data_IF_859341474148
#
_entry.id   IF_859341474148
#
_cell.length_a   1.000
_cell.length_b   1.000
_cell.length_c   1.000
_cell.angle_alpha   90.00
_cell.angle_beta   90.00
_cell.angle_gamma   90.00
#
_symmetry.space_group_name_H-M   'P 1'
#
loop_
_entity.id
_entity.type
_entity.pdbx_description
1 polymer ?
#
# COMPACT_ATOMS: atom_id res chain seq x y z
N UNK A 1 11.91 10.96 -5.07
CA UNK A 1 11.50 10.07 -3.60
C UNK A 1 11.07 8.90 -4.75
N UNK A 2 10.93 7.54 -4.37
CA UNK A 2 11.12 6.00 -4.40
C UNK A 2 9.92 6.22 -4.14
N UNK A 3 9.18 4.74 -4.71
CA UNK A 3 7.82 4.57 -4.63
C UNK A 3 7.33 4.10 -3.41
N UNK A 4 8.59 3.63 -2.70
CA UNK A 4 8.39 2.95 -1.35
C UNK A 4 8.44 4.18 -0.59
N UNK A 5 9.02 5.36 -0.35
CA UNK A 5 9.26 6.55 0.37
C UNK A 5 7.42 7.59 -0.09
N UNK A 6 7.16 7.27 -1.30
CA UNK A 6 5.89 8.13 -1.66
C UNK A 6 4.29 6.95 -0.79
N UNK A 7 4.90 6.03 -0.89
CA UNK A 7 3.65 5.16 -0.04
C UNK A 7 3.92 5.49 1.04
N UNK A 8 5.04 5.42 1.58
CA UNK A 8 5.08 5.30 3.32
C UNK A 8 4.90 7.05 3.81
N UNK A 9 5.49 7.59 3.13
CA UNK A 9 4.88 8.95 3.01
C UNK A 9 3.01 9.33 2.72
N UNK A 10 2.53 9.04 2.34
CA UNK A 10 0.93 8.73 2.07
C UNK A 10 0.29 8.18 3.14
N UNK A 11 0.93 7.15 3.56
CA UNK A 11 -0.04 6.38 4.62
C UNK A 11 0.30 6.73 6.22
N UNK A 12 1.03 6.91 6.31
CA UNK A 12 2.02 7.45 7.68
C UNK A 12 1.40 8.87 8.53
N UNK A 13 0.71 9.51 8.36
CA UNK A 13 0.05 10.51 8.49
C UNK A 13 -1.69 10.26 8.77
N UNK A 14 -2.07 8.83 8.07
CA UNK A 14 -3.68 8.49 8.70
C UNK A 14 -2.96 7.25 9.66
N UNK A 15 -2.16 6.61 9.48
CA UNK A 15 -1.83 5.18 10.32
C UNK A 15 -0.45 5.10 10.10
N UNK A 16 0.01 5.53 11.33
CA UNK A 16 1.36 5.83 11.84
C UNK A 16 2.37 4.03 11.33
N UNK A 17 1.91 3.68 11.50
CA UNK A 17 2.52 2.32 11.11
C UNK A 17 2.76 1.74 9.92
N UNK A 18 3.34 2.03 8.78
CA UNK A 18 3.60 1.58 7.44
C UNK A 18 5.23 0.91 6.95
N UNK A 19 5.00 -0.58 6.93
CA UNK A 19 6.08 -1.01 6.87
C UNK A 19 5.95 -1.68 4.80
N UNK A 20 7.13 -1.97 4.37
CA UNK A 20 6.89 -2.80 3.14
C UNK A 20 7.22 -4.66 3.57
N UNK A 21 6.34 -5.16 3.18
CA UNK A 21 6.01 -6.25 2.90
C UNK A 21 5.31 -7.19 4.38
N UNK A 22 6.35 -7.01 5.39
CA UNK A 22 5.53 -7.57 6.82
C UNK A 22 6.36 -6.78 7.36
N UNK A 23 5.12 -6.96 8.59
CA UNK A 23 5.16 -6.09 10.01
C UNK A 23 5.81 -7.32 10.65
N UNK A 24 7.14 -7.03 11.36
CA UNK A 24 8.06 -7.91 12.51
C UNK A 24 8.12 -7.48 13.50
N UNK A 25 7.41 -7.92 15.17
CA UNK A 25 8.16 -7.29 15.93
C UNK A 25 8.80 -8.42 16.93
N UNK A 26 10.13 -7.14 17.39
CA UNK A 26 10.84 -8.35 18.16
C UNK A 26 10.04 -9.12 19.57
N UNK A 27 10.82 -10.12 20.05
CA UNK A 27 10.46 -10.60 20.83
C UNK A 27 10.11 -9.93 22.15
N UNK A 28 8.92 -9.87 22.93
CA UNK A 28 8.28 -9.51 23.82
C UNK A 28 7.62 -7.90 23.98
N UNK A 29 7.72 -7.19 22.25
CA UNK A 29 7.13 -6.14 21.85
C UNK A 29 5.66 -6.50 21.46
N UNK A 30 5.00 -5.44 21.98
CA UNK A 30 3.47 -5.56 21.40
C UNK A 30 2.90 -5.13 20.15
N UNK A 31 2.48 -6.07 19.21
CA UNK A 31 2.90 -5.34 18.03
C UNK A 31 1.35 -4.48 17.86
N UNK A 32 1.26 -3.48 17.22
CA UNK A 32 0.35 -1.84 16.97
C UNK A 32 -1.11 -2.92 16.75
N UNK A 33 -1.59 -2.68 17.32
CA UNK A 33 -3.50 -3.31 16.93
C UNK A 33 -3.70 -2.37 15.51
N UNK A 34 -3.13 -1.31 15.15
CA UNK A 34 -3.67 -0.73 13.28
C UNK A 34 -2.46 -0.54 12.75
N UNK A 35 -1.96 -0.78 11.84
CA UNK A 35 -0.99 -0.87 10.85
C UNK A 35 -0.96 -1.11 9.40
N UNK A 36 -0.30 -0.63 8.85
CA UNK A 36 -0.38 -1.14 7.34
C UNK A 36 0.71 -2.09 7.04
N UNK A 37 1.07 -2.64 5.48
CA UNK A 37 2.11 -3.36 5.22
C UNK A 37 1.87 -2.92 3.22
N UNK A 38 2.66 -3.24 2.58
CA UNK A 38 2.60 -2.95 1.18
C UNK A 38 3.86 -3.24 0.42
N UNK A 39 3.61 -3.96 -0.39
CA UNK A 39 4.20 -4.98 -1.75
C UNK A 39 3.96 -4.48 -2.79
N UNK A 40 5.13 -4.43 -4.10
CA UNK A 40 4.14 -4.26 -5.10
C UNK A 40 5.00 -5.21 -6.42
N UNK A 41 4.72 -5.18 -7.59
CA UNK A 41 5.65 -5.93 -8.64
C UNK A 41 5.80 -5.26 -9.84
N UNK A 42 7.01 -4.96 -9.96
CA UNK A 42 7.16 -4.25 -11.71
C UNK A 42 6.81 -4.92 -12.76
N UNK A 43 6.63 -4.28 -13.82
CA UNK A 43 6.55 -5.07 -15.00
C UNK A 43 6.50 -3.64 -16.16
N UNK A 44 6.82 -4.39 -17.15
CA UNK A 44 7.02 -3.08 -18.57
C UNK A 44 6.18 -2.48 -18.81
N UNK A 45 5.97 -1.55 -19.08
CA UNK A 45 4.31 -1.17 -19.54
C UNK A 45 4.63 -0.70 -21.13
N UNK A 46 4.85 -0.89 -21.42
CA UNK A 46 5.60 -0.54 -23.30
C UNK A 46 6.54 -0.86 -23.77
N UNK A 47 6.67 -1.67 -24.67
CA UNK A 47 7.92 -2.26 -25.43
C UNK A 47 7.81 -1.49 -26.71
N UNK A 48 8.35 -0.57 -27.14
CA UNK A 48 8.80 -0.18 -28.49
C UNK A 48 10.31 -0.69 -28.56
N UNK A 49 10.74 -0.48 -30.07
CA UNK A 49 11.80 -0.90 -30.30
C UNK A 49 12.66 -2.21 -29.49
N UNK A 50 11.96 -2.85 -28.71
CA UNK A 50 12.80 -3.80 -28.33
C UNK A 50 13.00 -3.70 -26.90
N UNK A 51 12.46 -2.18 -26.65
CA UNK A 51 12.71 -1.78 -25.03
C UNK A 51 11.92 -1.20 -24.33
N UNK A 52 11.82 -1.65 -22.69
CA UNK A 52 10.81 -0.96 -22.06
C UNK A 52 10.99 0.31 -21.70
N UNK A 53 9.69 0.96 -22.14
CA UNK A 53 10.09 2.68 -21.86
C UNK A 53 9.60 3.46 -20.69
N UNK A 54 8.64 2.63 -19.96
CA UNK A 54 8.23 2.64 -18.72
C UNK A 54 8.11 1.61 -17.75
N UNK A 55 8.61 1.76 -16.44
CA UNK A 55 7.76 0.39 -15.45
C UNK A 55 6.58 0.72 -14.65
N UNK A 56 5.73 0.24 -14.94
CA UNK A 56 4.47 -0.03 -13.91
C UNK A 56 4.61 -1.17 -12.77
N UNK A 57 4.42 -0.35 -11.91
CA UNK A 57 3.97 -1.24 -10.77
C UNK A 57 2.53 -1.30 -10.11
N UNK A 58 2.51 -2.98 -9.62
CA UNK A 58 1.04 -3.51 -8.97
C UNK A 58 1.09 -3.34 -7.63
N UNK A 59 0.77 -2.23 -6.85
CA UNK A 59 1.09 -1.97 -6.08
C UNK A 59 -0.19 -2.36 -5.01
N UNK A 60 -0.01 -3.20 -3.62
CA UNK A 60 -0.94 -3.46 -2.66
C UNK A 60 -1.04 -2.85 -1.27
N UNK A 61 -1.64 -2.16 -0.71
CA UNK A 61 -1.91 -1.94 0.32
C UNK A 61 -2.66 -2.34 1.28
N UNK A 62 -1.82 -3.13 2.13
CA UNK A 62 -2.25 -3.98 3.22
C UNK A 62 -2.90 -3.02 4.78
N UNK A 63 -4.33 -2.87 5.04
CA UNK A 63 -4.50 -1.60 6.36
C UNK A 63 -5.29 -3.04 7.32
N UNK A 64 -4.48 -3.33 8.29
CA UNK A 64 -5.36 -4.10 9.33
C UNK A 64 -5.80 -3.47 10.49
N UNK A 65 -6.85 -3.95 10.89
CA UNK A 65 -7.23 -2.94 12.09
C UNK A 65 -8.40 -4.01 13.10
N UNK A 66 -8.10 -3.64 14.34
CA UNK A 66 -8.72 -4.40 15.29
C UNK A 66 -10.72 -4.74 15.20
N UNK A 67 -10.88 -5.78 14.79
CA UNK A 67 -12.82 -6.22 14.64
C UNK A 67 -13.42 -5.13 14.82
N UNK A 68 -13.57 -4.73 16.20
CA UNK A 68 -14.70 -3.77 16.50
C UNK A 68 -14.29 -2.26 16.13
N UNK A 69 -13.00 -1.69 15.48
CA UNK A 69 -13.30 -0.60 15.04
C UNK A 69 -13.72 -0.37 13.74
N UNK A 70 -14.04 1.56 14.51
CA UNK A 70 -14.24 2.18 13.11
C UNK A 70 -13.92 2.69 12.58
N UNK A 71 -13.44 1.96 11.19
CA UNK A 71 -12.28 2.15 10.31
C UNK A 71 -12.73 3.21 8.70
N UNK A 72 -14.21 3.21 9.02
CA UNK A 72 -14.76 3.80 7.64
C UNK A 72 -13.98 5.37 7.53
N UNK A 73 -13.87 6.10 8.16
CA UNK A 73 -12.79 7.62 7.91
C UNK A 73 -11.70 7.30 7.43
N UNK A 74 -10.92 6.41 8.33
CA UNK A 74 -9.58 6.01 8.18
C UNK A 74 -9.34 5.40 6.46
N UNK A 75 -10.58 4.27 6.00
CA UNK A 75 -10.41 3.89 4.80
C UNK A 75 -10.62 4.64 3.40
N UNK A 76 -11.13 5.54 3.89
CA UNK A 76 -11.56 6.88 2.72
C UNK A 76 -10.70 7.51 2.70
N UNK A 77 -9.69 8.37 4.03
CA UNK A 77 -8.41 8.70 3.75
C UNK A 77 -7.23 8.50 3.21
N UNK A 78 -7.36 7.20 3.22
CA UNK A 78 -6.18 6.32 2.92
C UNK A 78 -6.32 6.07 1.18
N UNK A 79 -7.71 5.94 1.21
CA UNK A 79 -8.09 5.66 -0.39
C UNK A 79 -7.71 6.96 -1.42
N UNK A 80 -7.66 8.19 -0.89
CA UNK A 80 -7.44 9.60 -1.15
C UNK A 80 -6.33 10.06 -1.17
N UNK A 81 -5.25 9.17 -0.24
CA UNK A 81 -3.79 9.72 -0.14
C UNK A 81 -3.31 9.00 -1.29
N UNK A 82 -3.64 7.63 -1.28
CA UNK A 82 -3.32 6.66 -2.42
C UNK A 82 -3.64 6.77 -3.82
N UNK A 83 -4.56 7.47 -4.12
CA UNK A 83 -5.22 8.14 -5.57
C UNK A 83 -4.15 8.86 -5.33
N UNK A 84 -3.47 9.66 -4.93
CA UNK A 84 -2.50 10.86 -4.95
C UNK A 84 -1.10 10.74 -5.24
N UNK A 85 -1.08 9.15 -5.42
CA UNK A 85 0.16 8.69 -4.79
C UNK A 85 1.08 8.05 -6.57
N UNK A 86 1.73 9.23 -7.29
CA UNK A 86 1.59 8.40 -9.16
C UNK A 86 1.03 7.67 -9.55
N UNK A 87 -0.28 7.45 -9.17
CA UNK A 87 -1.46 6.34 -9.35
C UNK A 87 -2.19 6.15 -10.49
N UNK A 88 -1.36 5.28 -11.56
CA UNK A 88 -2.04 4.93 -12.43
C UNK A 88 -3.50 4.75 -12.85
N UNK A 89 -3.97 3.90 -12.09
CA UNK A 89 -5.50 4.09 -12.05
C UNK A 89 -5.94 3.81 -10.30
N UNK A 90 -6.87 4.31 -10.00
CA UNK A 90 -7.39 4.82 -8.83
C UNK A 90 -7.51 3.30 -8.08
N UNK A 91 -6.98 3.60 -7.04
CA UNK A 91 -7.12 2.21 -5.84
C UNK A 91 -8.35 1.14 -5.46
N UNK A 92 -8.61 0.12 -5.73
CA UNK A 92 -9.68 -1.16 -5.43
C UNK A 92 -9.47 -1.03 -4.30
N UNK A 93 -10.80 -1.24 -3.98
CA UNK A 93 -10.70 -1.69 -2.32
C UNK A 93 -11.36 -3.20 -2.10
N UNK A 94 -10.50 -3.95 -1.44
CA UNK A 94 -11.24 -5.39 -1.36
C UNK A 94 -10.90 -5.78 0.01
N UNK A 95 -12.36 -6.12 0.44
CA UNK A 95 -12.14 -6.55 2.37
C UNK A 95 -12.24 -8.14 2.08
N UNK A 96 -10.60 -7.97 3.22
CA UNK A 96 -10.42 -9.24 3.13
C UNK A 96 -10.48 -9.95 4.73
N UNK A 97 -11.44 -9.02 5.64
CA UNK A 97 -11.44 -9.47 6.88
C UNK A 97 -12.02 -10.84 7.14
N UNK A 98 -11.45 -11.04 8.14
CA UNK A 98 -12.08 -11.71 8.79
C UNK A 98 -12.54 -12.53 10.57
N UNK A 99 -12.33 -13.42 11.64
CA UNK A 99 -12.64 -13.14 12.64
C UNK A 99 -11.94 -12.38 13.62
N UNK A 100 -10.34 -12.80 12.91
CA UNK A 100 -9.33 -11.85 13.46
C UNK A 100 -9.23 -10.75 13.73
N UNK A 101 -9.63 -10.01 12.79
CA UNK A 101 -9.56 -8.65 12.65
C UNK A 101 -9.88 -8.17 11.22
N UNK A 102 -10.06 -7.10 10.95
CA UNK A 102 -10.34 -6.05 9.93
C UNK A 102 -9.03 -6.08 9.13
N UNK A 103 -9.34 -6.63 7.54
CA UNK A 103 -8.34 -6.25 6.63
C UNK A 103 -8.62 -6.17 5.19
N UNK A 104 -8.02 -4.77 4.63
CA UNK A 104 -8.64 -4.27 3.38
C UNK A 104 -7.33 -3.96 2.55
N UNK A 105 -7.60 -4.83 1.11
CA UNK A 105 -6.45 -4.09 0.42
C UNK A 105 -6.76 -3.21 -0.15
N UNK A 106 -5.77 -2.49 -0.69
CA UNK A 106 -5.89 -1.23 -1.87
C UNK A 106 -5.20 -1.96 -2.94
N UNK A 107 -5.85 -1.83 -4.00
CA UNK A 107 -4.71 -2.21 -5.14
C UNK A 107 -4.93 -1.14 -6.23
N UNK A 108 -4.08 -0.62 -6.80
CA UNK A 108 -3.87 -0.05 -7.80
C UNK A 108 -2.51 -0.12 -8.50
N UNK A 109 -2.14 0.69 -10.12
CA UNK A 109 -1.05 0.66 -10.69
C UNK A 109 -0.37 1.81 -10.26
N UNK A 110 0.61 1.99 -10.27
CA UNK A 110 1.16 3.06 -10.13
C UNK A 110 2.90 2.85 -11.57
N UNK A 111 3.22 4.51 -11.77
CA UNK A 111 4.60 4.38 -12.54
C UNK A 111 5.38 4.39 -11.18
N UNK A 112 6.73 3.80 -11.87
CA UNK A 112 7.61 3.78 -11.05
C UNK A 112 9.11 3.01 -11.91
N UNK A 113 10.04 4.27 -12.05
CA UNK A 113 11.11 4.12 -12.16
C UNK A 113 12.20 2.46 -11.91
N UNK A 114 12.80 2.58 -12.80
CA UNK A 114 13.90 1.15 -12.47
C UNK A 114 14.44 1.31 -11.08
N UNK A 115 14.80 2.70 -10.27
CA UNK A 115 15.65 2.67 -9.43
C UNK A 115 14.33 2.81 -8.06
N UNK A 116 13.51 2.82 -8.34
CA UNK A 116 12.36 2.82 -7.43
C UNK A 116 12.21 1.35 -6.68
N UNK A 117 12.04 2.19 -4.98
CA UNK A 117 12.03 0.65 -4.40
C UNK A 117 12.73 -0.28 -4.58
#
# INVERSE_FOLDING_TARGET
MTLNEKIIAAVTPIVAVCVPDLLVTEPGETPPEEYCTFNFSRYADALGDNHAHAMRALVQVHYLAPLRANTAATRRRLWAALADVDAFTAPDITNASDQTGQHYVFEFEALGGVADG
#
